data_IF_067890872833
#
_entry.id   IF_067890872833
#
_cell.length_a   1.000
_cell.length_b   1.000
_cell.length_c   1.000
_cell.angle_alpha   90.00
_cell.angle_beta   90.00
_cell.angle_gamma   90.00
#
_symmetry.space_group_name_H-M   'P 1'
#
loop_
_entity.id
_entity.type
_entity.pdbx_description
1 polymer ?
#
# COMPACT_ATOMS: atom_id res chain seq x y z
N UNK A 1 51.10 40.70 -14.58
CA UNK A 1 50.52 40.64 -15.66
C UNK A 1 50.15 39.51 -16.52
N UNK A 2 48.89 39.03 -16.06
CA UNK A 2 47.89 37.92 -16.88
C UNK A 2 48.41 36.49 -16.86
N UNK A 3 47.96 35.66 -15.27
CA UNK A 3 46.87 34.93 -15.78
C UNK A 3 46.78 33.41 -15.65
N UNK A 4 46.90 32.89 -14.22
CA UNK A 4 45.46 31.88 -14.05
C UNK A 4 45.15 30.90 -15.39
N UNK A 5 44.93 29.74 -15.14
CA UNK A 5 44.13 29.04 -15.88
C UNK A 5 44.45 27.53 -15.38
N UNK A 6 43.54 26.79 -14.45
CA UNK A 6 43.00 25.71 -13.85
C UNK A 6 41.72 25.20 -14.16
N UNK A 7 41.58 24.13 -15.11
CA UNK A 7 40.24 24.22 -15.61
C UNK A 7 39.79 23.08 -14.47
N UNK A 8 39.30 23.43 -13.39
CA UNK A 8 38.19 22.53 -13.13
C UNK A 8 36.42 22.53 -13.06
N UNK A 9 36.38 20.97 -13.66
CA UNK A 9 35.08 20.56 -14.55
C UNK A 9 34.45 20.82 -13.57
N UNK A 10 32.86 21.51 -12.80
CA UNK A 10 32.22 21.29 -11.99
C UNK A 10 31.14 20.49 -12.65
N UNK A 11 31.18 18.98 -12.01
CA UNK A 11 30.10 17.90 -12.80
C UNK A 11 28.97 18.65 -11.38
N UNK A 12 28.00 19.17 -11.84
CA UNK A 12 26.52 20.07 -10.71
C UNK A 12 25.90 18.45 -11.10
N UNK A 13 26.40 17.70 -10.02
CA UNK A 13 25.41 16.74 -9.81
C UNK A 13 24.39 17.44 -9.27
N UNK A 14 22.96 17.72 -9.98
CA UNK A 14 21.34 18.24 -9.29
C UNK A 14 20.93 16.80 -8.76
N UNK A 15 21.67 16.33 -6.95
CA UNK A 15 20.91 15.87 -6.16
C UNK A 15 18.91 16.52 -6.21
N UNK A 16 18.30 15.69 -7.05
CA UNK A 16 16.63 15.90 -6.87
C UNK A 16 16.72 15.53 -5.62
N UNK A 17 16.53 16.32 -5.00
CA UNK A 17 16.19 16.54 -2.98
C UNK A 17 14.56 16.29 -4.14
N UNK A 18 14.04 14.76 -3.57
CA UNK A 18 12.96 14.22 -3.63
C UNK A 18 12.03 15.16 -2.56
N UNK A 19 11.10 15.90 -3.08
CA UNK A 19 10.48 16.70 -1.99
C UNK A 19 9.73 15.85 -1.16
N UNK A 20 9.92 15.48 -0.25
CA UNK A 20 8.81 14.35 1.07
C UNK A 20 7.93 15.20 0.84
N UNK A 21 6.55 14.88 -0.01
CA UNK A 21 5.02 15.56 -0.17
C UNK A 21 4.76 16.30 1.72
N UNK A 22 5.19 17.26 1.21
CA UNK A 22 3.99 17.67 2.95
C UNK A 22 2.61 17.30 3.17
N UNK A 23 2.74 16.65 4.23
CA UNK A 23 1.44 16.47 4.86
C UNK A 23 0.06 16.73 4.40
N UNK A 24 -0.73 16.46 3.18
CA UNK A 24 -1.98 16.93 2.99
C UNK A 24 -3.40 16.14 3.20
N UNK A 25 -4.57 16.46 3.70
CA UNK A 25 -5.70 16.19 3.40
C UNK A 25 -6.51 16.83 2.65
N UNK A 26 -6.85 16.05 1.63
CA UNK A 26 -7.67 17.07 0.36
C UNK A 26 -8.96 16.34 0.73
N UNK A 27 -10.61 17.38 0.67
CA UNK A 27 -11.63 17.02 0.50
C UNK A 27 -12.51 16.75 -0.70
N UNK A 28 -12.71 15.77 -0.71
CA UNK A 28 -13.45 15.82 -2.20
C UNK A 28 -14.98 16.78 -2.02
N UNK A 29 -15.88 16.93 -3.40
CA UNK A 29 -16.75 18.00 -2.66
C UNK A 29 -17.86 16.18 -2.90
N UNK A 30 -19.17 16.65 -1.91
CA UNK A 30 -20.29 16.00 -1.36
C UNK A 30 -20.72 15.43 -2.31
N UNK A 31 -21.19 14.21 -2.86
CA UNK A 31 -21.93 13.19 -3.56
C UNK A 31 -20.77 12.56 -4.22
N UNK A 32 -19.26 12.92 -3.82
CA UNK A 32 -18.04 11.94 -4.54
C UNK A 32 -17.28 11.00 -3.65
N UNK A 33 -16.78 10.17 -3.75
CA UNK A 33 -15.92 9.01 -3.38
C UNK A 33 -14.75 8.47 -4.06
N UNK A 34 -13.69 8.68 -3.62
CA UNK A 34 -12.69 8.00 -4.00
C UNK A 34 -12.38 6.60 -4.01
N UNK A 35 -12.68 6.05 -5.01
CA UNK A 35 -12.49 4.55 -5.15
C UNK A 35 -11.23 3.94 -4.76
N UNK A 36 -10.25 3.94 -5.75
CA UNK A 36 -8.87 3.62 -5.99
C UNK A 36 -7.95 4.81 -6.37
N UNK A 37 -6.42 3.92 -6.18
CA UNK A 37 -5.21 5.09 -6.50
C UNK A 37 -4.13 4.00 -7.11
N UNK A 38 -3.25 5.33 -8.02
CA UNK A 38 -2.64 4.33 -8.40
C UNK A 38 -1.58 4.47 -7.39
N UNK A 39 -0.44 2.78 -7.79
CA UNK A 39 0.72 2.81 -6.59
C UNK A 39 1.41 4.05 -6.22
N UNK A 40 1.96 4.48 -7.07
CA UNK A 40 2.77 5.74 -6.74
C UNK A 40 1.98 7.47 -6.58
N UNK A 41 0.79 7.16 -6.20
CA UNK A 41 0.27 8.08 -6.15
C UNK A 41 -0.75 9.09 -6.94
N UNK A 42 -0.05 9.11 -8.20
CA UNK A 42 -0.44 10.06 -9.04
C UNK A 42 -1.53 9.87 -9.04
N UNK A 43 -2.44 9.17 -9.77
CA UNK A 43 -3.58 9.02 -10.08
C UNK A 43 -5.04 8.64 -9.47
N UNK A 44 -6.32 9.06 -9.08
CA UNK A 44 -6.45 8.84 -7.97
C UNK A 44 -8.32 8.90 -9.44
N UNK A 45 -8.89 7.66 -9.04
CA UNK A 45 -10.45 7.43 -9.88
C UNK A 45 -11.11 7.28 -8.35
N UNK A 46 -12.67 7.59 -9.10
CA UNK A 46 -14.31 7.71 -8.24
C UNK A 46 -15.23 7.52 -8.88
N UNK A 47 -16.19 7.90 -7.94
CA UNK A 47 -17.83 7.93 -8.64
C UNK A 47 -17.91 10.01 -8.08
N UNK A 48 -18.73 10.26 -8.55
CA UNK A 48 -19.25 11.07 -8.45
C UNK A 48 -20.89 11.45 -9.05
N UNK A 49 -21.47 12.49 -8.54
CA UNK A 49 -23.27 13.03 -9.21
C UNK A 49 -23.42 13.07 -10.40
N UNK A 50 -22.33 12.83 -10.81
CA UNK A 50 -22.13 13.16 -12.44
C UNK A 50 -21.80 12.03 -13.58
N UNK A 51 -21.07 11.12 -12.96
CA UNK A 51 -20.63 9.77 -13.60
C UNK A 51 -19.15 9.70 -12.45
N UNK A 52 -18.28 8.51 -13.31
CA UNK A 52 -16.77 8.72 -12.50
C UNK A 52 -15.99 9.80 -12.69
N UNK A 53 -14.97 9.55 -11.92
CA UNK A 53 -14.11 10.43 -12.30
C UNK A 53 -12.24 10.28 -11.94
N UNK A 54 -11.60 10.55 -12.78
CA UNK A 54 -9.83 10.39 -12.97
C UNK A 54 -9.63 11.76 -12.48
N UNK A 55 -8.20 11.85 -11.39
CA UNK A 55 -7.65 12.87 -11.73
C UNK A 55 -6.00 12.87 -11.10
N UNK A 56 -5.34 13.39 -11.78
CA UNK A 56 -3.82 13.50 -11.03
C UNK A 56 -3.82 14.51 -10.24
N UNK A 57 -4.11 14.23 -9.32
CA UNK A 57 -4.83 15.08 -7.54
C UNK A 57 -3.60 16.05 -7.13
N UNK A 58 -2.20 15.84 -7.59
CA UNK A 58 -1.25 16.74 -7.42
C UNK A 58 -0.89 17.77 -8.26
N UNK A 59 -1.17 17.29 -9.88
CA UNK A 59 -1.03 18.34 -10.63
C UNK A 59 -1.77 18.94 -11.43
N UNK A 60 -3.16 18.35 -11.53
CA UNK A 60 -4.32 19.13 -12.26
C UNK A 60 -5.44 19.48 -11.30
N UNK A 61 -5.28 20.82 -11.13
CA UNK A 61 -6.33 21.78 -10.23
C UNK A 61 -7.64 21.26 -9.90
N UNK A 62 -8.16 20.34 -11.02
CA UNK A 62 -9.67 19.42 -10.28
C UNK A 62 -9.66 18.29 -11.43
N UNK A 63 -10.53 17.35 -10.99
CA UNK A 63 -10.87 16.12 -11.44
C UNK A 63 -11.97 16.24 -12.48
N UNK A 64 -11.08 15.41 -13.58
CA UNK A 64 -11.65 15.26 -15.22
C UNK A 64 -13.20 14.44 -14.60
N UNK A 65 -14.37 15.10 -14.72
CA UNK A 65 -15.77 13.85 -15.04
C UNK A 65 -16.18 13.43 -15.88
N UNK A 66 -16.61 11.73 -16.07
CA UNK A 66 -16.64 11.21 -16.56
C UNK A 66 -18.09 10.49 -16.81
N UNK A 67 -18.81 11.28 -18.13
CA UNK A 67 -20.69 10.69 -17.64
C UNK A 67 -20.40 9.21 -18.41
N UNK A 68 -21.81 7.93 -17.83
CA UNK A 68 -21.93 7.31 -18.12
C UNK A 68 -21.59 6.06 -17.33
N UNK A 69 -20.81 5.81 -16.37
CA UNK A 69 -20.58 5.17 -15.56
C UNK A 69 -19.61 5.66 -14.43
N UNK A 70 -19.19 4.81 -13.39
CA UNK A 70 -18.78 4.77 -12.20
C UNK A 70 -17.54 3.94 -12.08
N UNK A 71 -16.65 4.84 -12.01
CA UNK A 71 -15.02 4.20 -11.94
C UNK A 71 -14.64 3.26 -10.53
N UNK A 72 -14.05 2.26 -10.33
CA UNK A 72 -13.88 1.36 -9.55
C UNK A 72 -12.71 1.34 -8.92
N UNK A 73 -11.76 0.70 -10.48
CA UNK A 73 -10.03 0.31 -10.01
C UNK A 73 -9.62 1.08 -10.93
N UNK A 74 -8.23 1.46 -11.16
CA UNK A 74 -7.53 2.17 -12.01
C UNK A 74 -6.02 1.51 -12.17
N UNK A 75 -5.11 0.58 -13.47
CA UNK A 75 -4.14 0.27 -14.18
C UNK A 75 -3.10 1.37 -13.32
N UNK A 76 -1.87 0.48 -13.12
CA UNK A 76 -0.61 1.29 -12.34
C UNK A 76 -0.17 2.52 -13.02
N UNK A 77 -0.34 2.63 -14.42
CA UNK A 77 0.01 3.69 -15.06
C UNK A 77 -1.09 4.32 -15.32
N UNK A 78 -2.13 4.42 -14.90
CA UNK A 78 -3.26 5.34 -15.07
C UNK A 78 -4.37 5.41 -16.05
N UNK A 79 -3.99 4.72 -16.62
CA UNK A 79 -4.52 4.13 -18.34
C UNK A 79 -5.67 4.03 -18.52
N UNK A 80 -6.10 2.71 -18.25
CA UNK A 80 -7.01 2.01 -18.08
C UNK A 80 -8.42 2.19 -17.01
N UNK A 81 -9.18 1.97 -16.42
CA UNK A 81 -10.14 1.99 -15.28
C UNK A 81 -11.04 0.93 -15.79
N UNK A 82 -11.26 0.44 -14.71
CA UNK A 82 -12.51 -0.54 -14.87
C UNK A 82 -13.94 0.07 -13.80
N UNK A 83 -14.77 0.28 -14.68
CA UNK A 83 -15.78 0.76 -13.93
C UNK A 83 -17.37 -0.28 -14.32
N UNK A 84 -18.37 0.23 -14.22
CA UNK A 84 -19.97 0.14 -14.18
C UNK A 84 -20.57 1.16 -14.54
N UNK A 85 -21.07 0.50 -15.62
CA UNK A 85 -22.29 1.37 -16.93
C UNK A 85 -23.62 0.94 -17.00
N UNK A 86 -24.37 1.64 -17.57
CA UNK A 86 -25.64 1.00 -17.61
C UNK A 86 -25.85 1.05 -19.33
N UNK A 87 -25.98 -0.62 -20.18
CA UNK A 87 -26.34 -0.08 -21.39
C UNK A 87 -27.77 -0.84 -21.50
N UNK A 88 -28.64 -0.02 -21.92
CA UNK A 88 -29.94 -0.51 -22.12
C UNK A 88 -30.86 -0.73 -20.97
N UNK A 89 -30.97 -0.35 -19.82
CA UNK A 89 -31.32 -0.23 -18.76
C UNK A 89 -30.47 -1.34 -17.76
N UNK A 90 -29.50 -2.31 -18.44
CA UNK A 90 -28.42 -3.24 -17.89
C UNK A 90 -27.26 -2.95 -17.01
N UNK A 91 -27.28 -3.31 -15.48
CA UNK A 91 -25.66 -2.65 -15.96
C UNK A 91 -24.78 -3.78 -16.08
N UNK A 92 -23.46 -3.15 -16.08
CA UNK A 92 -22.35 -3.95 -17.01
C UNK A 92 -21.19 -3.64 -16.52
N UNK A 93 -20.26 -4.42 -16.03
CA UNK A 93 -18.78 -3.96 -15.86
C UNK A 93 -18.07 -3.99 -17.23
N UNK A 94 -17.52 -2.82 -17.37
CA UNK A 94 -16.66 -1.89 -18.28
C UNK A 94 -15.41 -1.08 -18.24
N UNK A 95 -14.73 -1.04 -19.14
CA UNK A 95 -13.41 -0.59 -19.21
C UNK A 95 -13.27 0.50 -19.62
N UNK A 96 -12.61 2.00 -19.35
CA UNK A 96 -12.85 2.86 -19.73
C UNK A 96 -10.96 3.67 -20.12
N UNK A 97 -11.09 4.31 -21.28
CA UNK A 97 -9.75 4.47 -21.70
C UNK A 97 -9.59 6.10 -22.18
N UNK A 98 -8.62 6.61 -21.87
CA UNK A 98 -9.10 8.50 -22.55
C UNK A 98 -9.64 8.31 -24.15
N UNK A 99 -8.97 7.58 -24.95
CA UNK A 99 -8.93 7.44 -26.42
C UNK A 99 -10.20 6.63 -26.17
N UNK A 100 -10.70 5.76 -26.28
CA UNK A 100 -11.70 4.70 -26.40
C UNK A 100 -12.78 4.82 -25.68
N UNK A 101 -13.48 5.86 -24.71
CA UNK A 101 -13.78 5.73 -23.68
C UNK A 101 -14.88 4.40 -23.09
N UNK A 102 -15.90 4.40 -22.40
CA UNK A 102 -16.11 3.08 -22.19
C UNK A 102 -16.90 2.15 -23.23
N UNK A 103 -16.46 1.21 -22.82
CA UNK A 103 -16.48 -0.19 -23.39
C UNK A 103 -16.63 -1.11 -22.61
N UNK A 104 -17.79 -1.82 -22.73
CA UNK A 104 -18.59 -2.69 -22.28
C UNK A 104 -18.16 -4.26 -21.86
N UNK A 105 -17.90 -4.96 -21.18
CA UNK A 105 -17.39 -6.81 -21.02
C UNK A 105 -18.29 -7.45 -21.61
N UNK A 106 -17.84 -8.03 -22.67
CA UNK A 106 -18.62 -8.97 -23.46
C UNK A 106 -19.19 -10.21 -22.69
N UNK A 107 -20.23 -10.33 -21.94
CA UNK A 107 -21.41 -11.03 -21.20
C UNK A 107 -21.95 -12.14 -22.26
N UNK A 108 -22.29 -11.98 -24.14
CA UNK A 108 -23.52 -12.24 -24.70
C UNK A 108 -23.24 -14.16 -24.89
N UNK A 109 -21.74 -14.71 -23.92
CA UNK A 109 -21.87 -16.00 -23.99
C UNK A 109 -22.93 -16.68 -22.57
N UNK A 110 -23.48 -15.91 -22.09
CA UNK A 110 -23.82 -15.87 -20.88
C UNK A 110 -25.40 -15.48 -20.39
N UNK A 111 -26.39 -15.76 -20.17
CA UNK A 111 -27.47 -15.49 -19.83
C UNK A 111 -27.68 -14.52 -18.76
N UNK A 112 -28.42 -13.31 -18.62
CA UNK A 112 -28.56 -12.43 -17.42
C UNK A 112 -29.96 -13.13 -16.52
N UNK A 113 -29.72 -11.95 -15.35
CA UNK A 113 -30.84 -12.45 -14.57
C UNK A 113 -31.39 -11.38 -14.43
N UNK A 114 -33.00 -11.23 -14.91
CA UNK A 114 -33.84 -10.03 -14.86
C UNK A 114 -32.59 -8.87 -16.11
N UNK A 115 -32.49 -7.78 -15.43
CA UNK A 115 -32.08 -6.92 -16.02
C UNK A 115 -30.17 -7.18 -15.61
N UNK A 116 -29.84 -8.38 -14.96
CA UNK A 116 -28.40 -8.14 -13.86
C UNK A 116 -27.27 -9.03 -15.03
N UNK A 117 -26.38 -8.10 -15.68
CA UNK A 117 -25.38 -8.87 -16.22
C UNK A 117 -24.12 -8.68 -15.59
N UNK A 118 -23.41 -8.15 -14.86
CA UNK A 118 -22.20 -7.75 -14.27
C UNK A 118 -22.44 -6.82 -13.71
N UNK A 119 -20.93 -6.97 -12.67
CA UNK A 119 -20.42 -5.60 -12.20
C UNK A 119 -18.78 -5.53 -11.71
N UNK A 120 -17.98 -4.23 -12.05
CA UNK A 120 -16.25 -4.57 -12.59
C UNK A 120 -16.71 -4.52 -10.47
N UNK A 121 -15.21 -5.43 -10.09
CA UNK A 121 -14.83 -4.63 -9.06
C UNK A 121 -13.14 -4.32 -8.42
N UNK A 122 -12.64 -5.28 -9.17
CA UNK A 122 -11.16 -5.00 -9.25
C UNK A 122 -10.23 -5.23 -10.59
N UNK A 123 -8.62 -4.26 -10.58
CA UNK A 123 -8.17 -4.64 -11.96
C UNK A 123 -6.99 -4.80 -11.53
N UNK A 124 -6.33 -5.46 -12.47
CA UNK A 124 -4.47 -5.96 -11.86
C UNK A 124 -4.17 -4.39 -12.67
N UNK A 125 -2.78 -4.41 -12.11
CA UNK A 125 -1.82 -3.27 -12.58
C UNK A 125 -1.62 -2.71 -13.92
N UNK A 126 -1.77 -3.89 -14.80
CA UNK A 126 -1.27 -3.75 -16.20
C UNK A 126 -2.62 -3.49 -16.63
N UNK A 127 -3.59 -3.22 -16.33
CA UNK A 127 -5.06 -2.79 -17.03
C UNK A 127 -5.46 -4.20 -17.86
N UNK A 128 -4.84 -5.43 -17.81
CA UNK A 128 -5.36 -6.70 -18.79
C UNK A 128 -6.23 -7.80 -18.40
N UNK A 129 -6.17 -7.54 -16.91
CA UNK A 129 -7.24 -8.56 -16.21
C UNK A 129 -8.32 -8.06 -15.71
N UNK A 130 -9.37 -8.56 -15.01
CA UNK A 130 -10.23 -7.82 -14.51
C UNK A 130 -11.57 -8.99 -13.53
N UNK A 131 -11.87 -8.60 -12.71
CA UNK A 131 -12.53 -9.14 -11.43
C UNK A 131 -13.96 -8.87 -11.32
N UNK A 132 -14.62 -9.56 -10.64
CA UNK A 132 -16.52 -8.69 -10.58
C UNK A 132 -17.17 -10.17 -10.52
N UNK A 133 -18.69 -9.61 -10.05
CA UNK A 133 -19.77 -10.42 -10.13
C UNK A 133 -20.08 -10.29 -11.51
N UNK A 134 -20.71 -11.66 -12.50
CA UNK A 134 -21.45 -11.75 -13.51
C UNK A 134 -22.54 -12.88 -13.11
N UNK A 135 -23.31 -12.68 -14.21
CA UNK A 135 -24.86 -13.65 -13.91
C UNK A 135 -25.20 -14.49 -15.15
N UNK A 136 -24.94 -15.81 -14.94
CA UNK A 136 -25.50 -17.12 -15.77
C UNK A 136 -26.90 -17.77 -15.68
N UNK A 137 -28.17 -17.41 -15.71
CA UNK A 137 -29.44 -18.00 -15.87
C UNK A 137 -29.44 -17.81 -14.60
N UNK A 138 -29.65 -16.58 -13.48
CA UNK A 138 -30.03 -16.14 -12.36
C UNK A 138 -28.61 -16.67 -11.11
N UNK A 139 -27.74 -17.74 -11.87
CA UNK A 139 -26.77 -18.17 -10.97
C UNK A 139 -25.40 -17.22 -10.84
N UNK A 140 -25.02 -16.75 -9.64
CA UNK A 140 -23.97 -15.28 -9.12
C UNK A 140 -22.72 -15.90 -9.29
N UNK A 141 -21.97 -15.57 -10.07
CA UNK A 141 -20.21 -15.94 -10.38
C UNK A 141 -19.67 -15.01 -10.49
N UNK A 142 -18.71 -15.14 -9.51
CA UNK A 142 -17.15 -14.46 -10.04
C UNK A 142 -16.90 -14.33 -11.46
N UNK A 143 -16.46 -13.51 -11.72
CA UNK A 143 -15.60 -13.28 -13.22
C UNK A 143 -13.87 -13.16 -13.50
N UNK A 144 -13.50 -13.49 -14.43
CA UNK A 144 -12.10 -13.33 -14.62
C UNK A 144 -12.37 -12.87 -15.88
N UNK A 145 -12.02 -11.53 -16.33
CA UNK A 145 -12.14 -10.65 -17.56
C UNK A 145 -10.87 -10.66 -17.65
N UNK A 146 -10.04 -11.50 -19.21
CA UNK A 146 -8.56 -10.93 -19.43
C UNK A 146 -9.04 -10.38 -21.10
N UNK A 147 -7.62 -9.32 -21.68
CA UNK A 147 -7.57 -9.01 -22.62
C UNK A 147 -7.61 -10.16 -23.69
N UNK A 148 -6.82 -11.31 -23.70
CA UNK A 148 -6.85 -12.19 -24.67
C UNK A 148 -7.79 -12.92 -24.61
N UNK A 149 -8.66 -13.60 -23.22
CA UNK A 149 -9.51 -14.05 -23.14
C UNK A 149 -11.19 -14.27 -23.52
N UNK A 150 -11.37 -12.57 -23.63
CA UNK A 150 -12.61 -12.30 -22.48
C UNK A 150 -12.83 -12.82 -21.57
N UNK A 151 -14.11 -12.91 -21.13
CA UNK A 151 -14.72 -13.01 -19.73
C UNK A 151 -14.89 -14.89 -19.16
N UNK A 152 -14.33 -15.53 -18.66
CA UNK A 152 -14.68 -16.30 -17.78
C UNK A 152 -15.00 -16.16 -16.67
N UNK A 153 -16.45 -17.66 -15.69
CA UNK A 153 -16.70 -17.66 -14.72
C UNK A 153 -15.78 -18.31 -13.84
N UNK A 154 -15.14 -17.76 -12.96
CA UNK A 154 -15.11 -18.79 -11.67
C UNK A 154 -15.33 -19.96 -11.24
N UNK A 155 -14.27 -20.68 -10.82
CA UNK A 155 -15.18 -22.34 -10.24
C UNK A 155 -15.71 -21.96 -8.71
N UNK A 156 -17.10 -22.59 -8.77
CA UNK A 156 -18.05 -22.96 -7.91
C UNK A 156 -17.05 -24.12 -6.99
N UNK A 157 -16.73 -22.59 -5.60
CA UNK A 157 -15.79 -23.54 -4.53
C UNK A 157 -16.47 -24.16 -3.39
N UNK A 158 -17.98 -23.60 -3.60
CA UNK A 158 -18.64 -24.32 -2.63
C UNK A 158 -20.31 -24.53 -2.86
N UNK A 159 -21.39 -23.88 -1.67
CA UNK A 159 -22.75 -24.67 -2.13
C UNK A 159 -23.37 -23.37 -2.57
N UNK A 160 -23.55 -22.63 -3.70
CA UNK A 160 -24.03 -21.76 -4.40
C UNK A 160 -23.33 -20.88 -5.27
N UNK A 161 -23.88 -19.37 -5.00
CA UNK A 161 -23.18 -18.15 -5.46
C UNK A 161 -21.60 -17.81 -4.99
N UNK A 162 -20.75 -17.12 -6.09
CA UNK A 162 -19.63 -16.76 -5.28
C UNK A 162 -19.54 -15.33 -6.05
N UNK A 163 -18.34 -14.40 -5.61
CA UNK A 163 -18.17 -12.99 -6.07
C UNK A 163 -16.50 -12.82 -5.76
N UNK A 164 -15.94 -12.30 -7.11
CA UNK A 164 -14.58 -12.15 -6.60
C UNK A 164 -14.72 -10.36 -6.27
N UNK A 165 -14.06 -10.07 -5.45
CA UNK A 165 -13.61 -9.02 -4.96
C UNK A 165 -12.54 -8.06 -4.80
N UNK A 166 -11.37 -8.80 -5.13
CA UNK A 166 -10.06 -8.43 -5.18
C UNK A 166 -9.32 -9.24 -6.74
N UNK A 167 -8.18 -8.99 -7.20
CA UNK A 167 -7.26 -9.14 -7.79
C UNK A 167 -5.96 -8.89 -7.42
N UNK A 168 -4.53 -9.59 -7.29
CA UNK A 168 -3.70 -9.17 -7.41
C UNK A 168 -3.14 -8.17 -8.39
N UNK A 169 -2.31 -7.24 -8.42
CA UNK A 169 -1.81 -6.62 -9.61
C UNK A 169 -0.80 -7.27 -10.76
N UNK A 170 -0.41 -8.16 -10.39
CA UNK A 170 -0.09 -9.19 -11.27
C UNK A 170 -0.98 -9.96 -11.80
N UNK A 171 -2.29 -9.69 -11.23
CA UNK A 171 -3.54 -10.76 -12.15
C UNK A 171 -3.54 -12.31 -11.70
N UNK A 172 -2.56 -12.28 -11.26
CA UNK A 172 -2.65 -14.20 -10.66
C UNK A 172 -2.98 -14.83 -9.85
N UNK A 173 -3.51 -13.83 -8.81
CA UNK A 173 -4.50 -14.31 -7.72
C UNK A 173 -5.38 -13.37 -7.27
N UNK A 174 -6.78 -14.18 -7.23
CA UNK A 174 -8.29 -13.30 -7.05
C UNK A 174 -8.91 -13.50 -5.58
N UNK A 175 -9.02 -12.70 -5.01
CA UNK A 175 -10.09 -12.83 -3.96
C UNK A 175 -11.84 -12.36 -3.69
N UNK A 176 -12.05 -13.79 -2.71
CA UNK A 176 -13.41 -12.54 -2.87
C UNK A 176 -14.43 -13.75 -1.65
N UNK A 177 -15.61 -14.02 -2.12
CA UNK A 177 -16.37 -14.93 -1.26
C UNK A 177 -17.17 -15.96 -2.34
N UNK A 178 -17.09 -17.28 -2.25
CA UNK A 178 -18.00 -18.55 -1.99
C UNK A 178 -19.14 -18.83 -1.24
N UNK A 179 -20.20 -19.21 -1.46
CA UNK A 179 -21.13 -19.55 -0.34
C UNK A 179 -20.79 -20.93 0.32
N UNK A 180 -20.36 -20.67 1.73
CA UNK A 180 -20.15 -22.41 2.31
C UNK A 180 -21.17 -23.04 2.71
N UNK A 181 -21.14 -23.84 3.88
CA UNK A 181 -22.15 -24.36 4.18
C UNK A 181 -23.36 -23.97 4.54
N UNK A 182 -23.65 -22.48 4.92
CA UNK A 182 -24.69 -21.79 5.74
C UNK A 182 -24.46 -20.25 4.93
N UNK A 183 -23.40 -19.85 5.06
CA UNK A 183 -22.71 -18.23 5.05
C UNK A 183 -21.64 -18.15 3.89
N UNK A 184 -21.51 -17.39 3.64
CA UNK A 184 -20.09 -16.67 2.76
C UNK A 184 -19.19 -16.68 3.36
N UNK A 185 -18.07 -17.55 2.80
CA UNK A 185 -16.63 -17.98 3.67
C UNK A 185 -15.60 -17.33 2.52
N UNK A 186 -14.57 -16.61 3.13
CA UNK A 186 -13.10 -16.43 2.05
C UNK A 186 -12.90 -17.18 1.14
N UNK A 187 -12.68 -16.81 -0.35
CA UNK A 187 -12.67 -17.77 -1.18
C UNK A 187 -11.13 -16.97 -1.90
N UNK A 188 -10.43 -17.82 -2.38
CA UNK A 188 -9.15 -17.14 -3.51
C UNK A 188 -9.42 -18.61 -4.55
N UNK A 189 -9.31 -17.74 -5.80
CA UNK A 189 -9.07 -17.96 -7.03
C UNK A 189 -7.49 -17.77 -8.05
N UNK A 190 -7.07 -19.22 -8.63
CA UNK A 190 -6.10 -18.64 -9.46
C UNK A 190 -6.53 -17.67 -10.93
N UNK A 191 -5.53 -17.58 -11.97
CA UNK A 191 -6.10 -17.61 -12.91
C UNK A 191 -6.60 -17.99 -14.15
N UNK A 192 -6.14 -19.61 -13.76
CA UNK A 192 -7.01 -20.28 -14.45
C UNK A 192 -8.24 -21.19 -14.37
N UNK A 193 -8.97 -20.06 -13.03
CA UNK A 193 -10.31 -19.74 -12.54
C UNK A 193 -10.60 -21.27 -10.89
N UNK A 194 -9.63 -21.77 -11.33
CA UNK A 194 -9.48 -22.78 -10.04
C UNK A 194 -9.51 -22.10 -8.78
N UNK A 195 -9.74 -22.64 -7.79
CA UNK A 195 -9.38 -21.79 -6.22
C UNK A 195 -10.23 -23.41 -4.72
N UNK A 196 -9.64 -22.31 -3.75
CA UNK A 196 -10.00 -23.17 -2.37
C UNK A 196 -10.60 -22.21 -1.40
N UNK A 197 -11.80 -22.68 -0.26
CA UNK A 197 -12.06 -22.10 0.33
C UNK A 197 -10.70 -22.07 1.94
N UNK A 198 -10.97 -20.78 2.42
CA UNK A 198 -10.32 -21.13 4.26
C UNK A 198 -11.40 -22.20 4.93
N UNK A 199 -12.07 -22.14 5.23
CA UNK A 199 -13.14 -22.67 6.17
C UNK A 199 -14.73 -22.48 5.91
N UNK A 200 -15.15 -23.51 5.26
CA UNK A 200 -16.36 -23.64 4.67
C UNK A 200 -17.47 -23.41 5.51
N UNK A 201 -16.91 -23.12 7.18
CA UNK A 201 -17.86 -22.87 8.21
C UNK A 201 -18.11 -21.67 8.35
N UNK A 202 -17.08 -20.76 8.24
CA UNK A 202 -16.33 -19.62 8.70
C UNK A 202 -16.88 -18.48 8.02
N UNK A 203 -17.85 -17.64 8.67
CA UNK A 203 -18.04 -16.84 7.61
C UNK A 203 -17.32 -15.71 7.44
N UNK A 204 -16.78 -15.43 6.39
CA UNK A 204 -16.19 -14.44 5.16
C UNK A 204 -15.64 -14.08 4.16
N UNK A 205 -15.11 -12.92 3.86
CA UNK A 205 -14.33 -12.64 2.44
C UNK A 205 -13.65 -12.03 2.18
N UNK A 206 -12.52 -12.58 1.50
CA UNK A 206 -11.19 -11.43 0.88
C UNK A 206 -11.77 -10.01 0.37
N UNK A 207 -11.07 -9.03 0.99
CA UNK A 207 -11.33 -8.00 0.50
C UNK A 207 -9.85 -6.93 -0.73
N UNK A 208 -9.33 -7.46 0.03
CA UNK A 208 -7.80 -7.07 -0.42
C UNK A 208 -6.71 -8.39 -0.75
N UNK A 209 -5.36 -7.34 -1.41
CA UNK A 209 -4.57 -8.42 -1.68
C UNK A 209 -3.56 -7.56 -1.75
N UNK A 210 -2.51 -7.85 -1.64
CA UNK A 210 -1.17 -7.13 -1.93
C UNK A 210 -0.67 -7.34 -3.61
N UNK A 211 0.80 -6.72 -4.27
CA UNK A 211 0.52 -6.78 -5.11
C UNK A 211 0.70 -7.92 -6.04
N UNK A 212 1.82 -9.04 -5.99
CA UNK A 212 1.69 -10.66 -6.14
C UNK A 212 0.80 -11.47 -5.28
N UNK A 213 -0.19 -10.77 -4.60
CA UNK A 213 -1.00 -11.56 -3.94
C UNK A 213 -0.62 -12.62 -3.12
N UNK A 214 0.67 -12.24 -2.43
CA UNK A 214 1.20 -13.50 -1.49
C UNK A 214 0.41 -12.41 0.15
N UNK A 215 0.40 -12.01 0.23
CA UNK A 215 -0.50 -11.17 1.26
C UNK A 215 -2.02 -11.01 0.75
N UNK A 216 -3.11 -11.69 1.83
CA UNK A 216 -4.47 -11.77 1.37
C UNK A 216 -5.09 -11.06 2.90
N UNK A 217 -6.36 -10.20 2.86
CA UNK A 217 -6.65 -9.64 3.38
C UNK A 217 -8.70 -9.12 3.64
N UNK A 218 -9.09 -9.46 4.42
CA UNK A 218 -10.36 -9.27 4.28
C UNK A 218 -11.16 -9.08 5.60
N UNK A 219 -11.92 -10.61 5.97
CA UNK A 219 -12.93 -10.26 7.21
C UNK A 219 -13.55 -11.59 6.89
N UNK A 220 -12.70 -12.32 8.40
CA UNK A 220 -13.60 -13.81 8.80
C UNK A 220 -13.69 -13.22 10.43
N UNK A 221 -15.10 -13.94 10.40
CA UNK A 221 -15.90 -14.48 11.34
C UNK A 221 -16.05 -12.82 12.64
N UNK A 222 -16.32 -11.52 11.59
CA UNK A 222 -16.70 -10.29 11.88
C UNK A 222 -15.16 -9.85 11.91
N UNK A 223 -14.03 -9.91 11.95
CA UNK A 223 -12.91 -9.76 12.07
C UNK A 223 -11.77 -8.86 11.03
N UNK A 224 -11.49 -8.03 11.28
CA UNK A 224 -10.33 -7.85 10.16
C UNK A 224 -9.14 -9.00 10.45
N UNK A 225 -9.09 -9.44 8.84
CA UNK A 225 -7.77 -10.67 8.84
C UNK A 225 -6.50 -10.27 7.73
N UNK A 226 -5.72 -10.53 8.27
CA UNK A 226 -4.30 -11.00 7.12
C UNK A 226 -3.69 -12.28 7.31
N UNK A 227 -3.31 -12.54 5.62
CA UNK A 227 -2.54 -13.61 5.96
C UNK A 227 -1.44 -14.04 5.39
N UNK A 228 -0.36 -14.00 5.42
CA UNK A 228 1.03 -14.06 4.67
C UNK A 228 1.75 -15.37 4.06
N UNK A 229 0.82 -16.24 4.49
CA UNK A 229 1.18 -17.70 3.80
C UNK A 229 1.57 -18.42 5.17
N UNK A 230 1.60 -18.07 6.36
CA UNK A 230 2.08 -19.15 7.16
C UNK A 230 0.15 -18.98 8.07
N UNK A 231 -0.28 -18.30 7.55
CA UNK A 231 -2.06 -18.64 8.43
C UNK A 231 -2.89 -17.45 8.33
N UNK A 232 -3.83 -17.15 8.90
CA UNK A 232 -4.77 -16.52 9.19
C UNK A 232 -3.99 -15.61 10.61
N UNK A 233 -3.66 -14.48 10.44
CA UNK A 233 -3.52 -13.24 11.72
C UNK A 233 -4.67 -12.41 11.13
N UNK A 234 -5.07 -12.95 12.35
CA UNK A 234 -6.88 -12.00 13.32
C UNK A 234 -6.53 -10.63 13.64
N UNK A 235 -6.61 -9.33 12.85
CA UNK A 235 -6.49 -7.95 13.30
C UNK A 235 -7.22 -7.45 14.29
N UNK A 236 -8.40 -7.78 14.40
CA UNK A 236 -9.45 -7.22 15.35
C UNK A 236 -10.64 -6.25 14.27
N UNK A 237 -11.45 -5.57 15.48
CA UNK A 237 -11.87 -4.06 14.84
C UNK A 237 -11.94 -3.58 15.78
N UNK A 238 -12.09 -2.13 15.24
CA UNK A 238 -12.28 -0.96 15.80
C UNK A 238 -12.39 -0.90 17.28
N UNK A 239 -14.06 -1.25 16.70
CA UNK A 239 -15.11 -1.26 17.85
C UNK A 239 -15.38 -2.26 18.76
N UNK A 240 -15.22 -3.31 18.29
CA UNK A 240 -15.27 -4.46 18.78
C UNK A 240 -16.90 -5.13 18.72
N UNK A 241 -17.42 -5.88 19.67
CA UNK A 241 -18.35 -6.56 19.70
C UNK A 241 -19.41 -6.96 18.41
N UNK A 242 -20.27 -6.53 18.35
CA UNK A 242 -21.17 -6.91 17.20
C UNK A 242 -21.30 -6.07 15.96
N UNK A 243 -19.93 -4.85 15.89
CA UNK A 243 -19.63 -4.30 14.76
C UNK A 243 -18.06 -5.41 13.88
N UNK A 244 -18.46 -5.40 12.48
CA UNK A 244 -17.51 -6.20 11.76
C UNK A 244 -16.11 -5.35 10.67
N UNK A 245 -15.38 -5.62 11.28
CA UNK A 245 -14.22 -5.22 10.83
C UNK A 245 -13.74 -5.39 9.74
N UNK A 246 -13.41 -5.00 8.62
CA UNK A 246 -12.66 -5.00 7.06
C UNK A 246 -11.66 -4.62 6.86
N UNK A 247 -10.76 -5.46 6.50
CA UNK A 247 -9.36 -4.76 6.05
C UNK A 247 -9.64 -4.74 4.57
N UNK A 248 -9.18 -3.48 3.65
CA UNK A 248 -9.46 -3.18 2.08
C UNK A 248 -8.28 -3.11 1.41
N UNK A 249 -7.17 -2.79 2.10
CA UNK A 249 -6.02 -2.75 1.35
C UNK A 249 -4.82 -2.72 2.11
N UNK A 250 -3.40 -3.02 1.71
CA UNK A 250 -1.94 -3.40 2.09
C UNK A 250 -1.30 -2.71 1.93
N UNK A 251 -0.05 -2.05 2.26
CA UNK A 251 1.11 -1.61 2.25
C UNK A 251 1.83 -2.95 1.28
N UNK A 252 3.12 -2.66 0.07
CA UNK A 252 3.63 -3.57 -0.33
C UNK A 252 4.65 -4.38 0.30
N UNK A 253 4.83 -3.79 1.83
CA UNK A 253 5.71 -4.22 2.94
C UNK A 253 4.94 -4.78 3.89
N UNK A 254 3.69 -4.82 3.86
CA UNK A 254 2.70 -5.46 4.50
C UNK A 254 2.76 -4.38 6.32
N UNK A 255 3.47 -3.24 6.27
CA UNK A 255 3.06 -2.64 7.35
C UNK A 255 2.21 -1.46 7.88
N UNK A 256 1.02 -1.33 6.93
CA UNK A 256 0.17 -0.87 7.18
C UNK A 256 -0.86 -1.26 6.55
N UNK A 257 -2.04 -1.17 6.74
CA UNK A 257 -3.54 -2.16 6.41
C UNK A 257 -4.66 -0.94 6.75
N UNK A 258 -5.26 -0.77 5.74
CA UNK A 258 -6.52 -0.11 5.91
C UNK A 258 -7.66 -0.38 5.81
N UNK A 259 -8.73 -0.30 6.41
CA UNK A 259 -10.04 -0.82 6.38
C UNK A 259 -11.57 -0.07 7.09
N UNK A 260 -12.51 -0.50 7.58
CA UNK A 260 -13.54 0.14 8.33
C UNK A 260 -14.15 -1.08 9.00
N UNK A 261 -14.59 -0.44 10.33
CA UNK A 261 -15.51 -1.05 10.75
C UNK A 261 -16.97 -1.11 9.99
N UNK A 262 -18.11 -2.08 10.51
CA UNK A 262 -19.18 -1.76 9.94
C UNK A 262 -20.54 -2.26 10.94
N UNK A 263 -21.40 -1.46 11.01
CA UNK A 263 -22.54 -2.27 11.59
C UNK A 263 -24.23 -1.31 11.18
N UNK A 264 -25.27 -2.65 10.69
CA UNK A 264 -25.83 -2.18 9.62
C UNK A 264 -25.83 -0.98 8.67
N UNK A 265 -25.85 0.53 8.83
CA UNK A 265 -25.50 1.33 8.10
C UNK A 265 -24.02 2.45 8.50
N UNK A 266 -23.99 2.31 9.45
CA UNK A 266 -22.83 2.93 10.60
C UNK A 266 -21.21 2.05 10.14
N UNK A 267 -20.55 2.91 9.47
CA UNK A 267 -19.20 2.81 9.43
C UNK A 267 -17.84 3.68 10.00
N UNK A 268 -16.64 3.35 10.48
CA UNK A 268 -15.60 3.79 10.70
C UNK A 268 -14.69 3.57 10.03
N UNK A 269 -13.64 4.50 9.58
CA UNK A 269 -12.76 4.45 8.88
C UNK A 269 -11.47 3.76 10.04
N UNK A 270 -10.24 3.48 9.81
CA UNK A 270 -8.84 2.61 10.46
C UNK A 270 -8.44 2.44 9.51
N UNK A 271 -6.47 2.66 10.49
CA UNK A 271 -5.76 1.98 9.78
C UNK A 271 -5.10 0.88 10.87
N UNK A 272 -4.45 0.47 10.74
CA UNK A 272 -3.60 -0.58 11.05
C UNK A 272 -2.24 -0.52 11.16
N UNK A 273 -1.65 -0.74 12.39
CA UNK A 273 0.15 -0.98 11.57
C UNK A 273 0.59 -1.86 12.99
N UNK A 274 1.17 -2.62 12.57
CA UNK A 274 2.16 -4.01 13.72
C UNK A 274 2.55 -3.03 15.08
N UNK A 275 2.96 -1.60 15.25
CA UNK A 275 3.03 -0.77 16.39
C UNK A 275 1.91 -0.13 17.05
N UNK A 276 0.60 0.02 16.10
CA UNK A 276 -0.42 0.79 16.92
C UNK A 276 -1.28 0.01 16.79
N UNK A 277 -1.63 -1.56 16.20
CA UNK A 277 -2.69 -2.07 16.39
C UNK A 277 -4.29 -0.98 15.63
N UNK A 278 -4.79 -1.21 14.99
CA UNK A 278 -6.32 -0.83 14.69
C UNK A 278 -6.95 0.36 15.17
N UNK A 279 -6.34 2.00 14.57
CA UNK A 279 -6.74 3.24 15.35
C UNK A 279 -7.77 3.80 14.40
N UNK A 280 -8.71 4.41 14.90
CA UNK A 280 -9.35 4.92 14.21
C UNK A 280 -8.84 6.04 12.95
N UNK A 281 -9.43 5.95 11.98
CA UNK A 281 -8.85 7.37 10.71
C UNK A 281 -9.07 8.32 11.06
N UNK A 282 -9.73 8.89 11.74
CA UNK A 282 -10.39 10.36 12.15
C UNK A 282 -8.63 10.57 13.56
N UNK A 283 -8.42 9.80 14.17
CA UNK A 283 -7.40 9.97 15.25
C UNK A 283 -5.93 10.11 14.65
N UNK A 284 -5.75 9.34 13.73
CA UNK A 284 -5.15 9.75 12.51
C UNK A 284 -4.76 10.44 11.90
N UNK A 285 -5.64 11.33 11.57
CA UNK A 285 -5.47 12.58 10.55
C UNK A 285 -5.77 13.53 12.04
N UNK A 286 -5.68 13.12 13.16
CA UNK A 286 -6.04 14.57 14.04
C UNK A 286 -4.88 14.78 14.59
N UNK A 287 -3.83 13.65 14.54
CA UNK A 287 -2.52 13.34 14.87
C UNK A 287 -1.80 13.79 13.99
N UNK A 288 -2.28 14.21 12.69
CA UNK A 288 -1.28 14.52 11.47
C UNK A 288 -1.84 16.10 11.65
N UNK A 289 -2.01 16.33 12.37
CA UNK A 289 -2.64 17.82 12.41
C UNK A 289 -3.75 18.42 11.81
N UNK A 290 -4.84 17.39 11.38
CA UNK A 290 -6.06 17.96 10.77
C UNK A 290 -6.82 17.68 12.11
N UNK A 291 -7.44 18.67 13.51
CA UNK A 291 -8.10 18.15 14.58
C UNK A 291 -9.36 19.11 13.76
N UNK A 292 -10.29 18.34 12.95
CA UNK A 292 -11.82 18.62 12.89
C UNK A 292 -11.64 18.34 11.26
N UNK A 293 -11.13 17.44 10.46
CA UNK A 293 -11.10 16.73 9.65
C UNK A 293 -12.74 15.95 9.62
N UNK A 294 -13.47 15.94 8.56
CA UNK A 294 -14.86 15.32 8.31
C UNK A 294 -14.70 13.86 8.72
N UNK A 295 -15.61 13.75 9.27
CA UNK A 295 -15.85 11.86 9.89
C UNK A 295 -15.76 11.13 8.91
N UNK A 296 -14.55 10.61 8.57
CA UNK A 296 -13.86 9.38 8.04
C UNK A 296 -14.94 7.99 8.11
N UNK A 297 -15.37 7.83 6.53
CA UNK A 297 -16.48 6.42 6.53
C UNK A 297 -15.70 5.36 6.40
N UNK A 298 -15.02 5.11 5.26
CA UNK A 298 -14.13 3.99 4.79
C UNK A 298 -12.82 4.48 4.39
N UNK A 299 -11.45 3.43 4.53
CA UNK A 299 -11.10 3.56 3.41
C UNK A 299 -10.80 2.21 2.45
N UNK A 300 -10.40 2.79 1.27
CA UNK A 300 -10.66 1.84 0.62
C UNK A 300 -9.31 1.20 -0.33
N UNK A 301 -8.65 2.63 -0.89
CA UNK A 301 -7.45 2.04 -1.29
C UNK A 301 -5.95 3.34 -0.67
N UNK A 302 -5.04 2.40 -0.62
CA UNK A 302 -3.80 3.45 -0.89
C UNK A 302 -2.44 3.09 -1.53
N UNK A 303 -1.48 3.72 -1.41
CA UNK A 303 -0.29 3.75 -2.34
C UNK A 303 0.45 2.62 -1.76
N UNK A 304 1.60 1.98 -2.43
CA UNK A 304 2.29 0.63 -2.61
C UNK A 304 2.95 1.00 -1.22
N UNK A 305 3.59 2.17 -0.74
CA UNK A 305 4.22 2.81 0.47
C UNK A 305 3.52 2.84 1.59
N UNK A 306 2.51 3.18 1.15
CA UNK A 306 1.26 3.26 2.31
C UNK A 306 0.84 4.55 2.86
N UNK A 307 1.42 5.78 2.14
CA UNK A 307 1.67 6.87 2.78
C UNK A 307 0.24 8.09 2.14
N UNK A 308 -0.37 7.54 0.89
CA UNK A 308 -1.68 8.22 0.39
C UNK A 308 -2.57 7.13 0.55
N UNK A 309 -3.66 7.30 1.43
CA UNK A 309 -5.00 6.86 1.52
C UNK A 309 -6.11 7.36 1.22
N UNK A 310 -6.81 6.82 0.56
CA UNK A 310 -8.10 7.16 -0.51
C UNK A 310 -9.32 6.71 0.12
N UNK A 311 -10.63 7.42 0.32
CA UNK A 311 -11.95 6.65 0.82
C UNK A 311 -12.93 7.64 0.83
N UNK A 312 -13.64 7.58 1.80
CA UNK A 312 -15.34 8.28 1.81
C UNK A 312 -14.75 8.85 3.08
N UNK A 313 -15.90 9.96 3.07
CA UNK A 313 -15.92 10.87 4.68
C UNK A 313 -17.52 11.33 4.89
N UNK A 314 -18.35 11.06 5.81
CA UNK A 314 -19.38 11.86 6.40
C UNK A 314 -19.41 13.32 6.21
N UNK A 315 -19.68 13.78 4.96
CA UNK A 315 -19.77 15.20 4.40
C UNK A 315 -20.65 15.80 5.09
N UNK A 316 -20.64 16.87 5.62
CA UNK A 316 -21.19 18.05 6.34
C UNK A 316 -22.32 18.66 5.29
N UNK A 317 -23.83 18.62 5.54
CA UNK A 317 -25.05 19.25 4.66
C UNK A 317 -25.34 18.48 3.81
N UNK A 318 -24.91 17.09 3.74
CA UNK A 318 -25.51 16.22 2.96
C UNK A 318 -26.82 16.11 3.27
N UNK A 319 -27.32 16.18 4.48
CA UNK A 319 -28.60 15.01 5.01
C UNK A 319 -27.91 13.85 5.51
N UNK A 320 -28.65 12.48 5.90
CA UNK A 320 -28.60 11.28 6.55
C UNK A 320 -27.23 10.28 5.40
N UNK A 321 -27.31 10.97 4.09
CA UNK A 321 -26.92 10.20 3.22
C UNK A 321 -25.83 11.00 2.30
N UNK A 322 -25.21 12.32 3.25
CA UNK A 322 -23.90 13.31 2.35
C UNK A 322 -22.76 12.62 2.52
N UNK A 323 -22.06 11.99 1.70
CA UNK A 323 -20.69 11.60 1.94
C UNK A 323 -19.83 12.23 0.66
N UNK A 324 -18.46 12.36 1.31
CA UNK A 324 -17.72 12.99 0.55
C UNK A 324 -16.30 11.98 -0.26
N UNK A 325 -15.57 12.16 -0.91
CA UNK A 325 -14.51 11.67 -0.74
C UNK A 325 -13.10 12.27 -0.02
N UNK A 326 -12.37 11.44 0.63
CA UNK A 326 -10.47 11.90 0.73
C UNK A 326 -9.50 11.65 -0.11
N UNK A 327 -8.56 12.21 0.22
CA UNK A 327 -7.30 11.91 -0.22
C UNK A 327 -6.08 12.16 0.96
N UNK A 328 -5.61 11.31 1.66
CA UNK A 328 -5.01 11.76 2.94
C UNK A 328 -3.62 11.03 2.65
N UNK A 329 -2.81 12.33 2.13
CA UNK A 329 -1.23 11.73 2.57
C UNK A 329 -0.92 12.50 3.62
N UNK A 330 -0.12 11.21 4.15
CA UNK A 330 1.07 11.57 5.47
C UNK A 330 2.22 11.87 5.02
N UNK A 331 2.50 12.45 5.62
CA UNK A 331 4.37 12.93 6.20
C UNK A 331 4.85 11.47 6.25
N UNK A 332 5.60 10.90 5.20
CA UNK A 332 6.94 10.08 5.56
C UNK A 332 7.67 10.25 7.13
N UNK A 333 7.25 10.30 8.02
CA UNK A 333 8.43 9.72 8.99
C UNK A 333 8.45 8.41 8.65
N UNK A 334 8.85 7.97 7.37
CA UNK A 334 9.91 7.05 7.48
C UNK A 334 10.82 7.00 8.61
N UNK A 335 10.65 6.19 9.73
CA UNK A 335 10.96 6.37 10.52
C UNK A 335 12.89 5.83 10.28
N UNK A 336 13.29 5.15 9.49
CA UNK A 336 14.09 4.68 9.17
C UNK A 336 14.35 5.53 6.97
N UNK A 337 15.67 5.92 6.69
CA UNK A 337 15.72 6.59 5.42
C UNK A 337 16.96 6.12 4.94
N UNK A 338 16.63 5.57 4.14
CA UNK A 338 18.49 4.77 3.26
C UNK A 338 18.66 6.64 2.79
N UNK A 339 20.27 6.93 3.15
CA UNK A 339 20.53 7.69 2.35
C UNK A 339 21.87 7.46 1.43
N UNK A 340 21.83 5.93 1.12
CA UNK A 340 23.23 5.27 0.08
C UNK A 340 24.36 5.52 0.61
N UNK A 341 25.52 6.04 -0.33
CA UNK A 341 26.87 5.72 0.17
C UNK A 341 27.57 4.42 0.48
N UNK A 342 27.08 3.63 0.38
CA UNK A 342 27.95 2.10 0.23
C UNK A 342 29.24 2.14 -0.75
N UNK A 343 30.36 1.86 0.37
CA UNK A 343 31.23 1.36 0.09
C UNK A 343 32.25 -0.19 0.08
N UNK A 344 32.10 -0.58 -1.19
CA UNK A 344 32.14 -2.16 -1.59
C UNK A 344 33.85 -3.06 -0.88
N UNK A 345 33.40 -3.83 -0.34
CA UNK A 345 34.69 -5.34 0.12
C UNK A 345 34.63 -5.95 -0.77
N UNK A 346 35.13 -6.76 -0.10
CA UNK A 346 35.54 -7.72 -0.69
C UNK A 346 33.94 -9.05 -0.89
N UNK A 347 33.44 -8.56 -0.30
CA UNK A 347 31.64 -9.05 -0.83
C UNK A 347 30.72 -8.33 -1.65
N UNK A 348 31.32 -7.67 -2.28
CA UNK A 348 30.08 -6.29 -2.97
C UNK A 348 29.73 -5.10 -1.94
N UNK A 349 28.98 -4.50 -1.49
CA UNK A 349 28.42 -3.42 -1.28
C UNK A 349 27.39 -3.60 0.16
N UNK A 350 28.33 -3.80 1.62
CA UNK A 350 27.07 -4.01 2.65
C UNK A 350 26.48 -3.30 2.73
N UNK A 351 25.00 -3.33 3.23
CA UNK A 351 23.95 -2.63 3.49
C UNK A 351 23.46 -3.10 4.98
N UNK A 352 22.83 -1.94 5.37
CA UNK A 352 21.68 -1.69 6.56
C UNK A 352 20.81 -1.36 6.78
N UNK A 353 19.65 -2.72 7.06
CA UNK A 353 18.55 -1.95 7.40
C UNK A 353 18.27 -1.41 8.63
N UNK A 354 16.98 -0.88 9.21
CA UNK A 354 16.74 -0.40 10.02
C UNK A 354 15.33 -0.58 10.56
N UNK A 355 14.35 -0.97 11.82
CA UNK A 355 13.24 -1.43 11.86
C UNK A 355 12.91 -1.31 13.10
N UNK A 356 11.55 -0.84 13.63
CA UNK A 356 10.95 -0.39 14.87
C UNK A 356 10.59 1.29 14.98
N UNK A 357 9.71 1.92 15.46
CA UNK A 357 8.54 2.87 15.45
C UNK A 357 9.33 3.70 15.57
N UNK A 358 10.43 3.63 16.43
CA UNK A 358 11.17 4.86 17.09
C UNK A 358 10.52 5.63 18.51
N UNK A 359 9.73 4.99 18.99
CA UNK A 359 9.02 5.31 20.08
C UNK A 359 9.69 5.09 21.54
N UNK A 360 9.00 6.29 22.40
CA UNK A 360 10.18 5.82 23.74
C UNK A 360 10.30 4.57 24.09
N UNK A 361 10.86 3.75 24.86
CA UNK A 361 11.26 2.74 25.21
C UNK A 361 11.01 1.61 24.32
N UNK A 362 10.67 1.59 22.58
CA UNK A 362 10.16 0.75 21.45
C UNK A 362 11.21 -0.20 21.50
N UNK A 363 11.20 -1.42 20.85
CA UNK A 363 12.23 -2.19 20.23
C UNK A 363 12.44 -1.79 18.90
N UNK A 364 14.11 -1.52 18.68
CA UNK A 364 14.48 -1.50 17.23
C UNK A 364 15.55 -2.16 16.76
N UNK A 365 15.34 -2.59 15.97
CA UNK A 365 16.77 -3.62 15.36
C UNK A 365 17.21 -2.53 14.24
N UNK A 366 18.53 -3.10 13.79
CA UNK A 366 19.72 -2.84 12.67
C UNK A 366 20.12 -4.51 12.14
N UNK A 367 19.73 -4.50 10.61
CA UNK A 367 20.46 -5.84 10.29
C UNK A 367 21.50 -5.26 9.39
N UNK A 368 22.58 -5.40 9.42
CA UNK A 368 23.97 -5.68 8.60
C UNK A 368 24.04 -6.81 7.74
N UNK A 369 24.19 -6.41 6.33
CA UNK A 369 23.64 -7.82 5.35
C UNK A 369 25.15 -7.61 5.01
N UNK A 370 26.00 -8.24 3.76
CA UNK A 370 26.83 -8.10 2.93
C UNK A 370 28.42 -8.10 3.38
N UNK A 371 28.58 -7.65 4.81
CA UNK A 371 29.95 -7.37 5.57
C UNK A 371 30.74 -8.80 4.80
N UNK A 372 31.98 -8.23 5.38
CA UNK A 372 33.27 -9.44 5.78
C UNK A 372 32.94 -10.61 6.64
N UNK A 373 32.73 -11.64 5.83
CA UNK A 373 32.07 -13.05 6.55
C UNK A 373 33.23 -13.51 7.62
N UNK A 374 32.96 -13.77 8.96
CA UNK A 374 33.95 -13.64 10.15
C UNK A 374 34.90 -12.62 10.56
N UNK A 375 34.67 -11.45 9.94
CA UNK A 375 34.65 -10.12 9.88
C UNK A 375 34.46 -9.59 11.32
N UNK A 376 34.35 -7.97 11.66
CA UNK A 376 34.52 -7.44 12.55
C UNK A 376 33.74 -5.80 12.05
N UNK A 377 32.60 -5.34 12.31
CA UNK A 377 32.31 -3.92 12.28
C UNK A 377 31.98 -3.07 13.19
N UNK A 378 32.20 -1.36 13.20
CA UNK A 378 31.93 -0.58 13.90
C UNK A 378 30.72 0.31 13.24
N UNK A 379 29.78 0.22 14.27
CA UNK A 379 28.58 0.94 13.91
C UNK A 379 28.79 2.39 14.18
N UNK A 380 28.85 3.48 13.57
CA UNK A 380 28.97 5.36 13.97
C UNK A 380 27.85 5.74 13.59
N UNK A 381 27.19 6.50 14.86
CA UNK A 381 26.41 7.29 14.77
C UNK A 381 26.68 8.21 15.40
N UNK A 382 25.54 9.38 14.91
CA UNK A 382 26.24 10.57 15.36
C UNK A 382 24.48 11.15 15.22
N UNK A 383 24.44 12.79 15.61
CA UNK A 383 23.28 13.55 15.39
C UNK A 383 23.44 14.84 14.08
N UNK A 384 24.05 14.46 13.28
CA UNK A 384 24.40 15.16 12.26
C UNK A 384 24.83 14.59 11.01
N UNK A 385 24.34 14.93 10.06
CA UNK A 385 24.65 14.69 8.23
C UNK A 385 26.04 15.35 7.87
N UNK A 386 27.74 14.94 8.06
CA UNK A 386 28.65 15.63 7.96
C UNK A 386 29.10 15.12 6.49
N UNK A 387 28.70 14.08 5.89
CA UNK A 387 28.67 13.67 4.27
C UNK A 387 30.55 14.41 4.11
N UNK A 388 31.01 13.45 4.82
CA UNK A 388 32.58 13.65 5.22
C UNK A 388 33.15 12.95 4.47
N UNK A 389 34.56 13.31 3.29
CA UNK A 389 35.30 11.49 3.06
C UNK A 389 35.97 10.81 3.73
N UNK A 390 35.87 9.89 4.01
CA UNK A 390 36.82 9.09 4.68
C UNK A 390 37.08 7.72 3.90
N UNK A 391 38.17 7.15 4.39
CA UNK A 391 39.10 5.83 3.80
C UNK A 391 38.16 5.45 2.06
N UNK A 392 38.34 6.33 1.58
CA UNK A 392 37.59 6.35 0.27
C UNK A 392 36.78 5.70 -0.05
N UNK A 393 35.62 6.30 0.88
CA UNK A 393 34.28 6.55 0.73
C UNK A 393 33.31 7.52 1.33
N UNK A 394 31.99 7.93 2.07
CA UNK A 394 31.73 9.05 2.36
C UNK A 394 31.23 8.88 3.64
N UNK A 395 31.92 9.14 4.76
CA UNK A 395 31.64 9.23 5.68
C UNK A 395 29.94 9.98 6.69
N UNK A 396 28.72 9.76 6.49
CA UNK A 396 27.77 10.49 6.37
C UNK A 396 27.36 10.80 8.14
N UNK A 397 27.44 10.25 9.09
CA UNK A 397 27.35 10.61 10.63
C UNK A 397 28.55 11.07 11.11
N UNK A 398 28.33 12.09 11.84
CA UNK A 398 29.03 12.59 12.84
C UNK A 398 29.49 12.07 13.55
N UNK A 399 30.84 11.37 13.93
CA UNK A 399 31.66 10.39 15.08
C UNK A 399 30.99 10.85 16.24
N UNK A 400 30.23 10.57 16.72
CA UNK A 400 29.43 10.80 18.30
C UNK A 400 29.69 9.88 18.97
N UNK A 401 29.06 8.70 18.34
CA UNK A 401 28.82 7.19 18.98
C UNK A 401 29.68 5.93 17.99
N UNK A 402 30.44 5.63 18.65
CA UNK A 402 30.83 4.44 17.57
C UNK A 402 30.62 3.18 18.78
N UNK A 403 30.08 2.05 18.07
CA UNK A 403 29.74 1.22 18.94
C UNK A 403 30.95 -0.32 18.17
N UNK A 404 32.03 -0.90 18.66
CA UNK A 404 32.28 -1.98 18.20
C UNK A 404 33.72 -2.02 18.63
N UNK A 405 34.56 -2.97 17.99
CA UNK A 405 34.41 -4.01 17.00
C UNK A 405 32.87 -5.03 17.52
N UNK A 406 32.02 -4.91 16.73
CA UNK A 406 30.84 -6.11 16.76
C UNK A 406 31.08 -7.15 15.96
N UNK A 407 31.05 -8.26 15.95
CA UNK A 407 31.41 -9.88 15.08
C UNK A 407 30.34 -9.95 13.84
N UNK A 408 30.92 -9.79 13.03
CA UNK A 408 30.07 -10.41 12.07
C UNK A 408 30.02 -11.93 11.82
N UNK A 409 29.08 -12.52 11.48
CA UNK A 409 28.38 -13.91 11.86
C UNK A 409 29.29 -14.46 10.54
N UNK A 410 29.20 -15.59 10.36
CA UNK A 410 29.91 -16.50 9.01
C UNK A 410 28.93 -16.31 7.86
N UNK A 411 28.16 -15.43 7.80
CA UNK A 411 26.86 -15.48 6.65
C UNK A 411 27.18 -14.37 6.01
N UNK A 412 28.05 -13.33 6.39
CA UNK A 412 27.90 -11.77 6.61
C UNK A 412 26.80 -10.90 6.81
N UNK A 413 26.34 -11.11 7.94
CA UNK A 413 25.00 -11.01 9.19
C UNK A 413 25.18 -10.32 9.68
N UNK A 414 25.20 -9.12 10.42
CA UNK A 414 24.99 -8.42 11.99
C UNK A 414 23.88 -8.08 12.25
N UNK A 415 22.93 -8.72 13.47
CA UNK A 415 21.63 -8.25 13.70
C UNK A 415 21.86 -7.45 14.93
N UNK A 416 21.39 -6.01 14.90
CA UNK A 416 21.85 -5.45 16.31
C UNK A 416 20.62 -4.95 17.11
N UNK A 417 19.81 -5.76 18.21
CA UNK A 417 18.48 -5.49 18.53
C UNK A 417 18.69 -4.38 19.80
N UNK A 418 18.05 -3.24 19.96
CA UNK A 418 18.39 -2.25 21.25
C UNK A 418 16.77 -2.13 21.59
N UNK A 419 16.49 -0.94 22.66
CA UNK A 419 15.21 -0.57 23.04
C UNK A 419 15.91 0.77 22.61
N UNK A 420 14.94 1.85 21.66
CA UNK A 420 14.72 3.35 21.77
C UNK A 420 14.78 4.15 22.99
N UNK A 421 15.93 5.06 22.65
CA UNK A 421 15.71 5.99 24.37
C UNK A 421 14.33 6.36 24.48
N UNK A 422 13.96 6.50 26.07
CA UNK A 422 12.73 7.47 26.23
C UNK A 422 12.92 8.83 26.23
N UNK A 423 13.78 9.74 26.12
CA UNK A 423 14.01 10.83 25.97
C UNK A 423 14.13 11.46 24.95
N UNK A 424 14.13 11.02 24.02
CA UNK A 424 14.31 11.90 22.38
C UNK A 424 13.37 13.06 22.07
N UNK A 425 13.31 13.92 22.01
CA UNK A 425 12.35 14.87 21.21
C UNK A 425 11.65 14.25 19.82
N UNK A 426 10.68 14.26 19.79
CA UNK A 426 10.41 14.21 18.58
C UNK A 426 10.96 15.31 17.19
N UNK A 427 10.91 15.04 15.86
CA UNK A 427 11.37 15.09 14.72
C UNK A 427 13.21 15.04 15.13
N UNK A 428 13.52 14.64 16.04
CA UNK A 428 14.91 14.18 15.97
C UNK A 428 15.37 13.06 15.10
N UNK A 429 16.47 13.36 14.14
CA UNK A 429 16.97 12.99 13.20
C UNK A 429 18.21 12.36 13.70
N UNK A 430 18.87 10.75 13.87
CA UNK A 430 20.00 9.86 14.30
C UNK A 430 20.48 9.38 13.00
N UNK A 431 21.76 9.23 12.39
CA UNK A 431 22.32 9.20 11.27
C UNK A 431 23.33 7.46 12.04
N UNK A 432 23.37 6.46 11.33
CA UNK A 432 23.87 5.41 11.02
C UNK A 432 24.80 5.10 9.97
N UNK A 433 25.92 4.36 10.47
CA UNK A 433 26.88 3.74 9.36
C UNK A 433 27.62 2.73 9.77
N UNK A 434 27.42 1.52 9.18
CA UNK A 434 28.57 0.73 9.71
C UNK A 434 30.09 0.83 8.18
N UNK A 435 31.12 0.81 9.37
CA UNK A 435 32.45 0.79 8.64
C UNK A 435 33.42 -0.64 8.65
N UNK A 436 33.93 -1.29 8.47
CA UNK A 436 34.44 -2.97 8.12
C UNK A 436 35.48 -2.61 8.05
N UNK A 437 36.63 -3.54 8.51
CA UNK A 437 37.80 -3.46 7.89
C UNK A 437 37.56 -4.80 7.02
N UNK A 438 38.10 -4.76 5.62
CA UNK A 438 38.08 -5.39 4.47
C UNK A 438 38.98 -5.46 3.66
N UNK A 439 40.02 -6.05 3.37
CA UNK A 439 41.00 -5.72 2.91
C UNK A 439 41.29 -5.87 1.61
N UNK A 440 39.40 -6.10 0.70
CA UNK A 440 39.46 -6.04 -0.70
C UNK A 440 38.78 -4.66 -1.05
N UNK A 441 38.29 -3.61 0.22
CA UNK A 441 37.69 -2.26 -0.03
C UNK A 441 39.00 -1.66 -0.24
N UNK A 442 38.32 -0.19 -0.78
CA UNK A 442 39.53 1.16 -0.89
C UNK A 442 40.10 0.95 0.38
N UNK A 443 41.25 1.31 0.87
CA UNK A 443 42.23 1.63 1.78
C UNK A 443 42.38 0.65 3.16
N UNK A 444 41.58 -0.91 2.56
CA UNK A 444 41.38 -1.64 3.85
C UNK A 444 40.23 -1.69 4.36
N UNK A 445 38.78 -1.16 4.26
CA UNK A 445 37.72 -0.41 4.73
C UNK A 445 37.06 -1.01 3.29
N UNK A 446 35.49 -1.36 3.79
CA UNK A 446 34.65 -1.41 3.13
C UNK A 446 33.68 -0.50 4.46
N UNK A 447 32.30 -0.07 3.71
CA UNK A 447 31.17 0.52 4.68
C UNK A 447 29.52 0.21 3.99
N UNK A 448 28.72 0.59 5.08
CA UNK A 448 27.51 -0.02 4.48
C UNK A 448 27.34 1.30 3.61
N UNK A 449 25.76 1.34 3.41
CA UNK A 449 25.05 2.28 3.08
C UNK A 449 24.85 3.29 4.71
N UNK A 450 24.29 4.93 4.40
CA UNK A 450 24.18 5.55 5.58
C UNK A 450 22.65 4.98 5.61
N UNK A 451 22.11 5.38 7.27
CA UNK A 451 20.93 5.49 7.37
C UNK A 451 20.35 6.09 8.39
N UNK A 452 19.76 7.02 8.11
CA UNK A 452 19.01 8.16 9.12
C UNK A 452 17.68 7.31 9.62
N UNK A 453 17.48 7.76 10.48
CA UNK A 453 16.59 7.67 11.91
C UNK A 453 15.97 8.65 12.44
N UNK A 454 14.35 8.91 12.03
CA UNK A 454 13.91 10.20 12.93
C UNK A 454 12.82 9.72 13.81
N UNK A 455 12.83 10.43 14.63
CA UNK A 455 12.04 10.08 15.72
C UNK A 455 10.89 10.67 15.80
N UNK A 456 9.36 9.72 15.41
CA UNK A 456 8.12 10.48 15.35
C UNK A 456 7.64 11.38 16.48
#
# INVERSE_FOLDING_TARGET
MILRNSILSLIATTALAVAVPAQQLVNLPVGTWANDITPDGETVVGTSNVGGFIWRWQVDAEPTYVPGGDMVAVSDDGSVVLGNIWVGGSPYAALWTEDGGWDALDFSAFSPCGPSVSSGYALSGDGKSATGLGWNGCDARGFLWTEAGGVQMLDSLGNGSNRASAISRDGQVIGGFAQGSFNRTPAVWASDGSGWLYNVNDLGEVHGLNNDGSVILGEYNGRAFMDDGSGITILGSLNGGNWTGIATDISEDGQTVVGYDTVSLARQAWMWTPATGIVSMNDVMANAGYPGAADTFVCRAMTDDGNVIVGGTLADGGGPFGFGGFIFEREDTETWEDLGHALAGSNGLPHITGTGDLSPLSGVSLMLTNALPNGSAWLIMGSANISAPFKGGVQVPSPEILLGPLSVRPSGDLPLAAHWPAGMPGDVTTYMQYWIPDAGGPYGYAASNALAATTP
#
